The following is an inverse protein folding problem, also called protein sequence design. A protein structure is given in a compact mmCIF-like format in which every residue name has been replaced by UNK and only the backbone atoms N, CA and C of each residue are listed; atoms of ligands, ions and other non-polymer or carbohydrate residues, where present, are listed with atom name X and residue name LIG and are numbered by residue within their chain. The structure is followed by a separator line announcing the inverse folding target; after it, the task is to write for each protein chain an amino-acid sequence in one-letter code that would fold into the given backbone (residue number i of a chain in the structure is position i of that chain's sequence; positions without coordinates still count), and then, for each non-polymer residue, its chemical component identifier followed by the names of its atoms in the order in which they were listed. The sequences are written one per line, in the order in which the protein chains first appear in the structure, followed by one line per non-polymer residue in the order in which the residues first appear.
data_IF_039537450563
#
_entry.id   IF_039537450563
#
_cell.length_a   1.000
_cell.length_b   1.000
_cell.length_c   1.000
_cell.angle_alpha   90.00
_cell.angle_beta   90.00
_cell.angle_gamma   90.00
#
_symmetry.space_group_name_H-M   'P 1'
#
loop_
_entity.id
_entity.type
_entity.pdbx_description
1 polymer ?
#
# COMPACT_ATOMS: atom_id res chain seq x y z
N UNK A 1 -13.51 -3.02 7.18
CA UNK A 1 -12.98 -2.29 7.50
C UNK A 1 -12.30 -1.18 7.06
N UNK A 2 -12.14 0.07 7.95
CA UNK A 2 -11.59 1.10 7.59
C UNK A 2 -10.32 1.57 8.41
N UNK A 3 -9.57 2.59 7.98
CA UNK A 3 -8.10 2.82 8.67
C UNK A 3 -7.67 3.67 8.19
N UNK A 4 -7.38 5.09 8.84
CA UNK A 4 -6.84 6.36 8.26
C UNK A 4 -5.86 6.82 9.08
N UNK A 5 -4.58 7.20 8.73
CA UNK A 5 -3.14 7.90 9.38
C UNK A 5 -3.25 8.78 8.97
N UNK A 6 -2.91 9.66 9.81
CA UNK A 6 -1.89 10.69 8.86
C UNK A 6 -0.29 10.54 9.16
N UNK A 7 0.99 10.45 8.13
CA UNK A 7 2.00 10.52 8.14
C UNK A 7 2.93 11.81 8.02
N UNK A 8 3.72 12.17 8.60
CA UNK A 8 4.33 13.52 8.79
C UNK A 8 5.77 12.75 7.80
N UNK A 9 6.12 13.83 6.69
CA UNK A 9 7.34 13.60 6.17
C UNK A 9 8.08 14.69 5.51
N UNK A 10 9.33 14.49 5.55
CA UNK A 10 10.28 15.68 5.12
C UNK A 10 10.78 15.75 3.42
N UNK A 11 10.08 14.68 2.99
CA UNK A 11 10.06 14.76 1.29
C UNK A 11 9.09 15.50 0.68
N UNK A 12 9.48 15.91 -0.22
CA UNK A 12 8.74 17.43 -1.19
C UNK A 12 7.80 16.40 -1.58
N UNK A 13 6.38 17.37 -2.10
CA UNK A 13 5.06 16.32 -2.37
C UNK A 13 5.52 15.72 -3.92
N UNK A 14 6.25 16.39 -4.95
CA UNK A 14 6.83 15.64 -6.58
C UNK A 14 7.27 14.23 -6.28
N UNK A 15 8.30 14.52 -5.46
CA UNK A 15 9.18 13.14 -5.00
C UNK A 15 8.53 12.15 -4.63
N UNK A 16 7.13 12.50 -3.73
CA UNK A 16 6.20 11.13 -2.79
C UNK A 16 5.37 10.97 -4.02
N UNK A 17 4.86 11.96 -4.79
CA UNK A 17 3.81 11.18 -6.12
C UNK A 17 4.60 10.25 -6.87
N UNK A 18 6.00 10.78 -7.08
CA UNK A 18 6.96 9.45 -8.31
C UNK A 18 6.51 8.56 -7.67
N UNK A 19 7.17 8.14 -6.22
CA UNK A 19 7.88 6.86 -5.62
C UNK A 19 6.23 6.47 -4.87
N UNK A 20 4.83 6.87 -4.89
CA UNK A 20 4.09 6.55 -3.69
C UNK A 20 3.33 6.32 -4.92
N UNK A 21 3.21 6.17 -6.39
CA UNK A 21 2.39 6.11 -7.16
C UNK A 21 3.04 4.44 -7.64
N UNK A 22 4.15 4.12 -7.02
CA UNK A 22 4.63 2.76 -7.91
C UNK A 22 4.27 1.69 -6.80
N UNK A 23 3.47 0.83 -7.35
CA UNK A 23 2.89 -0.53 -6.80
C UNK A 23 4.18 -0.94 -5.71
N UNK A 24 5.09 -1.31 -7.19
CA UNK A 24 6.51 -1.90 -6.25
C UNK A 24 7.06 -1.71 -5.26
N UNK A 25 6.94 -0.41 -4.86
CA UNK A 25 7.36 0.61 -3.65
C UNK A 25 6.54 -0.19 -2.79
N UNK A 26 5.08 0.83 -2.75
CA UNK A 26 3.89 0.51 -1.44
C UNK A 26 3.65 -0.84 -1.33
N UNK A 27 3.52 -2.05 -2.36
CA UNK A 27 2.67 -2.92 -1.58
C UNK A 27 3.41 -4.01 -0.29
N UNK A 28 4.99 -4.08 -1.04
CA UNK A 28 5.19 -5.15 0.12
C UNK A 28 5.56 -4.52 1.24
N UNK A 29 5.97 -2.97 1.02
CA UNK A 29 6.33 -2.35 2.45
C UNK A 29 4.91 -2.15 3.40
N UNK A 30 4.04 -1.72 2.74
CA UNK A 30 2.69 -1.43 3.53
C UNK A 30 1.97 -2.99 4.25
N UNK A 31 2.06 -3.78 3.41
CA UNK A 31 1.94 -5.37 3.82
C UNK A 31 2.61 -6.22 3.58
N UNK A 32 3.49 -6.29 4.79
CA UNK A 32 4.67 -7.16 4.51
C UNK A 32 4.54 -8.50 4.19
N UNK A 33 2.95 -9.43 4.11
CA UNK A 33 2.74 -10.87 3.12
C UNK A 33 3.49 -10.70 2.23
N UNK A 34 2.92 -9.82 1.22
CA UNK A 34 3.27 -9.22 -0.02
C UNK A 34 4.82 -8.97 -0.69
N UNK A 35 5.28 -10.77 -1.34
CA UNK A 35 6.48 -11.31 -1.86
C UNK A 35 6.71 -10.78 -2.83
N UNK A 36 5.90 -10.64 -3.78
CA UNK A 36 6.05 -10.07 -5.64
C UNK A 36 5.08 -9.19 -6.03
N UNK A 37 5.31 -8.15 -6.69
CA UNK A 37 4.58 -7.80 -6.92
C UNK A 37 5.22 -7.18 -8.83
N UNK A 38 3.92 -7.50 -9.81
CA UNK A 38 4.05 -7.28 -11.25
C UNK A 38 3.13 -5.77 -11.65
N UNK A 39 3.97 -5.41 -12.68
CA UNK A 39 3.27 -3.80 -12.91
C UNK A 39 3.04 -4.03 -14.54
N UNK A 40 1.93 -3.65 -14.57
CA UNK A 40 1.45 -3.53 -16.41
C UNK A 40 1.64 -2.06 -16.25
N UNK A 41 1.62 -1.01 -16.73
CA UNK A 41 0.84 -0.08 -16.99
C UNK A 41 0.01 0.39 -15.83
N UNK A 42 -0.59 1.13 -15.43
CA UNK A 42 -1.31 1.11 -14.13
C UNK A 42 -2.08 0.05 -13.47
N UNK A 43 -1.73 -0.75 -13.96
CA UNK A 43 -2.39 -2.68 -13.43
C UNK A 43 -1.36 -3.21 -12.57
N UNK A 44 -1.66 -4.18 -11.49
CA UNK A 44 -0.85 -4.78 -10.58
C UNK A 44 -1.27 -5.96 -10.74
N UNK A 45 -0.01 -7.01 -10.18
CA UNK A 45 -0.58 -8.06 -9.96
C UNK A 45 0.34 -8.56 -8.44
N UNK A 46 -0.53 -8.74 -7.60
CA UNK A 46 0.73 -9.01 -6.24
C UNK A 46 0.22 -10.66 -5.75
N UNK A 47 1.56 -11.12 -5.21
CA UNK A 47 1.45 -12.57 -4.51
C UNK A 47 1.97 -12.77 -3.12
N UNK A 48 1.62 -13.54 -2.67
CA UNK A 48 1.95 -13.26 -0.72
C UNK A 48 1.54 -14.28 0.13
N UNK A 49 1.97 -14.72 1.01
CA UNK A 49 1.02 -15.73 1.85
C UNK A 49 0.83 -15.30 3.47
N UNK A 50 -0.33 -15.42 3.56
CA UNK A 50 -0.32 -14.88 5.35
C UNK A 50 -1.47 -16.11 5.49
N UNK A 51 -0.48 -16.67 7.54
CA UNK A 51 -1.21 -17.82 8.09
C UNK A 51 -1.36 -18.60 7.04
N UNK A 52 0.02 -19.03 6.42
CA UNK A 52 0.04 -20.27 5.37
C UNK A 52 -0.61 -20.17 4.48
N UNK A 53 -1.29 -19.46 3.89
CA UNK A 53 -2.38 -19.23 3.14
C UNK A 53 -1.62 -18.60 1.96
N UNK A 54 -1.75 -18.79 0.96
CA UNK A 54 -1.43 -17.97 -0.29
C UNK A 54 -2.28 -17.33 -0.99
N UNK A 55 -2.35 -16.01 -1.29
CA UNK A 55 -3.23 -15.15 -2.01
C UNK A 55 -2.82 -14.15 -2.96
N UNK A 56 -3.63 -13.89 -3.61
CA UNK A 56 -3.45 -12.81 -5.38
C UNK A 56 -3.84 -11.73 -4.90
N UNK A 57 -3.33 -10.72 -4.97
CA UNK A 57 -3.94 -9.48 -5.04
C UNK A 57 -3.73 -8.67 -6.34
N UNK A 58 -5.11 -8.48 -6.88
CA UNK A 58 -4.63 -7.66 -8.11
C UNK A 58 -5.37 -6.28 -8.23
N UNK A 59 -5.19 -5.43 -8.88
CA UNK A 59 -5.74 -4.23 -8.60
C UNK A 59 -5.36 -3.55 -9.82
N UNK A 60 -5.72 -1.83 -9.62
CA UNK A 60 -5.21 -0.52 -10.47
C UNK A 60 -4.90 0.26 -9.72
N UNK A 61 -3.87 1.47 -10.11
CA UNK A 61 -3.46 2.29 -9.77
C UNK A 61 -3.98 3.85 -10.31
N UNK A 62 -4.68 4.62 -9.41
CA UNK A 62 -5.38 5.89 -10.44
C UNK A 62 -4.90 6.94 -9.94
N UNK A 63 -4.16 7.35 -11.18
CA UNK A 63 -3.45 8.62 -10.33
C UNK A 63 -4.45 10.32 -10.94
N UNK A 64 -4.88 10.62 -10.09
CA UNK A 64 -5.64 11.53 -10.23
C UNK A 64 -5.16 13.00 -8.83
N UNK A 65 -5.76 13.74 -8.18
CA UNK A 65 -5.69 14.75 -7.01
C UNK A 65 -5.58 13.72 -5.93
N UNK A 66 -5.73 12.36 -6.12
CA UNK A 66 -5.32 11.84 -4.98
C UNK A 66 -4.74 10.64 -5.59
N UNK A 67 -3.69 9.29 -4.72
CA UNK A 67 -3.49 8.24 -5.80
C UNK A 67 -4.71 7.47 -4.88
N UNK A 68 -5.02 6.55 -5.63
CA UNK A 68 -6.05 5.34 -5.40
C UNK A 68 -5.21 4.08 -6.00
N UNK A 69 -5.58 3.26 -4.83
CA UNK A 69 -4.92 2.11 -5.25
C UNK A 69 -6.24 1.07 -4.95
N UNK A 70 -6.92 0.77 -5.79
CA UNK A 70 -8.20 -0.17 -6.29
C UNK A 70 -8.19 -1.68 -6.44
N UNK A 71 -7.99 -2.54 -5.69
CA UNK A 71 -7.68 -4.20 -5.67
C UNK A 71 -8.94 -5.26 -5.19
N UNK A 72 -9.06 -6.32 -5.91
CA UNK A 72 -9.51 -7.12 -5.52
C UNK A 72 -8.56 -8.80 -4.90
N UNK A 73 -8.89 -8.95 -3.43
CA UNK A 73 -8.01 -10.01 -3.21
C UNK A 73 -8.53 -11.53 -3.22
N UNK A 74 -7.69 -12.38 -3.69
CA UNK A 74 -8.31 -13.92 -3.62
C UNK A 74 -7.49 -14.69 -2.93
N UNK A 75 -8.16 -15.72 -2.30
CA UNK A 75 -6.95 -16.83 -1.78
C UNK A 75 -7.97 -17.76 -1.36
N UNK A 76 -7.65 -19.01 -1.02
CA UNK A 76 -8.25 -20.67 -1.25
C UNK A 76 -9.49 -20.38 -0.77
N UNK A 77 -10.83 -20.40 -1.63
CA UNK A 77 -11.91 -20.15 -1.37
C UNK A 77 -12.41 -18.54 -0.51
N UNK A 78 -11.62 -18.19 -0.52
CA UNK A 78 -12.19 -16.83 -0.06
C UNK A 78 -12.02 -15.28 -1.15
N UNK A 79 -12.51 -14.37 -1.02
CA UNK A 79 -12.62 -13.07 -1.93
C UNK A 79 -12.66 -11.81 -0.57
N UNK A 80 -11.97 -10.89 -1.26
CA UNK A 80 -12.55 -9.44 -0.47
C UNK A 80 -11.73 -8.23 -1.91
N UNK A 81 -12.23 -7.21 -1.30
CA UNK A 81 -11.72 -6.03 -1.84
C UNK A 81 -11.31 -4.88 -1.58
N UNK A 82 -10.73 -3.94 -1.44
CA UNK A 82 -9.79 -2.72 -0.94
C UNK A 82 -9.83 -1.74 -1.40
N UNK A 83 -9.83 -1.00 -1.25
CA UNK A 83 -9.44 0.79 -1.91
C UNK A 83 -8.22 1.34 -0.45
N UNK A 84 -6.94 1.94 -1.14
CA UNK A 84 -6.08 2.42 -0.40
C UNK A 84 -5.84 3.53 -0.70
N UNK A 85 -6.40 4.83 -0.49
CA UNK A 85 -6.06 6.32 -0.83
C UNK A 85 -5.20 7.14 0.23
N UNK A 86 -4.01 7.49 -0.90
CA UNK A 86 -3.18 8.60 -0.35
C UNK A 86 -3.49 9.68 -0.80
N UNK A 87 -3.88 10.61 0.40
CA UNK A 87 -3.40 12.26 -0.07
C UNK A 87 -2.61 12.49 0.04
N UNK A 88 -1.60 13.22 -0.62
CA UNK A 88 0.03 13.41 -1.11
C UNK A 88 -0.34 15.05 -0.81
N UNK A 89 0.24 15.77 0.51
CA UNK A 89 0.46 17.34 0.43
C UNK A 89 1.72 17.49 1.10
N UNK A 90 2.45 18.39 0.99
CA UNK A 90 3.71 18.70 1.04
C UNK A 90 4.32 18.63 2.82
N UNK A 91 4.67 17.94 3.01
CA UNK A 91 5.38 17.39 4.22
C UNK A 91 4.46 16.43 4.89
N UNK A 92 3.35 16.08 4.09
CA UNK A 92 2.31 15.03 5.16
C UNK A 92 1.85 14.25 4.16
N UNK A 93 0.84 13.51 4.32
CA UNK A 93 0.61 11.89 3.83
C UNK A 93 -0.65 11.83 4.53
N UNK A 94 -2.12 11.50 3.91
CA UNK A 94 -2.94 11.19 4.49
C UNK A 94 -3.52 9.72 3.73
N UNK A 95 -3.00 8.75 4.61
CA UNK A 95 -3.67 7.53 4.28
C UNK A 95 -4.98 6.91 4.50
N UNK A 96 -5.76 6.43 3.48
CA UNK A 96 -7.14 5.87 3.83
C UNK A 96 -6.93 4.18 3.02
N UNK A 97 -7.48 3.56 4.37
CA UNK A 97 -7.94 1.99 3.83
C UNK A 97 -8.83 1.22 4.16
N UNK A 98 -9.60 0.80 3.16
CA UNK A 98 -10.77 0.46 3.37
C UNK A 98 -11.38 -0.49 2.85
N UNK A 99 -11.37 -1.84 3.36
CA UNK A 99 -11.07 -3.60 2.79
C UNK A 99 -12.79 -4.28 3.24
N UNK A 100 -13.27 -4.92 2.94
CA UNK A 100 -14.18 -5.81 2.78
C UNK A 100 -13.80 -7.42 2.13
N UNK A 101 -14.33 -8.41 3.23
CA UNK A 101 -14.00 -9.48 2.60
C UNK A 101 -12.95 -11.01 3.68
N UNK A 102 -12.73 -11.28 2.69
CA UNK A 102 -11.37 -12.26 3.03
C UNK A 102 -10.56 -11.98 3.95
N UNK A 103 -10.53 -12.66 5.25
CA UNK A 103 -9.44 -12.15 7.00
C UNK A 103 -9.83 -11.11 7.61
N UNK A 104 -11.01 -10.19 7.22
CA UNK A 104 -11.49 -9.17 7.39
C UNK A 104 -11.45 -8.88 8.89
N UNK A 105 -11.97 -9.88 9.61
CA UNK A 105 -12.52 -10.24 11.45
C UNK A 105 -11.00 -10.37 11.50
N UNK A 106 -10.18 -11.41 10.94
CA UNK A 106 -9.08 -12.06 11.80
C UNK A 106 -7.69 -10.92 11.42
N UNK A 107 -7.63 -10.57 10.49
CA UNK A 107 -6.70 -9.86 9.99
C UNK A 107 -6.74 -8.45 10.59
N UNK A 108 -8.05 -7.61 10.90
CA UNK A 108 -8.26 -7.12 10.88
C UNK A 108 -7.27 -5.61 12.19
N UNK A 109 -8.08 -5.10 12.97
CA UNK A 109 -7.15 -4.28 13.57
C UNK A 109 -6.23 -4.02 13.95
N UNK A 110 -5.96 -5.41 14.21
CA UNK A 110 -4.01 -5.81 14.91
C UNK A 110 -2.91 -6.14 14.32
N UNK A 111 -3.64 -6.58 12.94
CA UNK A 111 -2.24 -6.46 11.89
C UNK A 111 -1.91 -5.37 11.71
N UNK A 112 -3.12 -4.38 10.83
CA UNK A 112 -3.25 -3.66 9.89
C UNK A 112 -2.72 -2.13 10.68
N UNK A 113 -2.78 -2.32 12.11
CA UNK A 113 -2.54 -1.04 12.64
C UNK A 113 -0.84 -1.54 12.93
N UNK A 114 -0.47 -2.29 12.99
CA UNK A 114 1.04 -2.66 13.13
C UNK A 114 1.84 -2.36 11.57
N UNK A 115 1.42 -2.78 10.75
CA UNK A 115 1.95 -2.64 9.47
C UNK A 115 2.02 -1.43 9.08
N UNK A 116 0.64 -0.58 9.26
CA UNK A 116 0.38 0.90 8.89
C UNK A 116 1.35 1.60 9.72
N UNK A 117 1.78 1.60 11.21
CA UNK A 117 2.66 2.26 12.31
C UNK A 117 3.76 1.87 11.65
N UNK A 118 3.96 0.68 11.11
CA UNK A 118 5.58 0.62 10.14
C UNK A 118 6.09 1.57 9.11
N UNK A 119 4.99 1.28 8.35
CA UNK A 119 4.87 1.94 7.13
C UNK A 119 5.39 3.59 7.28
N UNK A 120 4.70 3.64 8.27
CA UNK A 120 4.57 5.27 8.77
C UNK A 120 5.59 5.34 9.37
N UNK A 121 6.36 4.43 10.23
CA UNK A 121 7.79 4.82 10.95
C UNK A 121 8.93 4.80 9.97
N UNK A 122 8.92 4.03 8.98
CA UNK A 122 9.87 3.85 8.03
C UNK A 122 10.04 4.68 6.69
N UNK A 123 9.01 5.61 6.42
CA UNK A 123 8.45 5.66 5.27
C UNK A 123 9.81 6.88 4.82
N UNK A 124 10.17 8.16 5.70
CA UNK A 124 11.22 8.66 5.16
C UNK A 124 12.71 7.85 5.19
N UNK A 125 12.84 7.13 5.34
CA UNK A 125 14.05 6.64 5.28
C UNK A 125 13.79 5.40 3.88
N UNK A 126 12.74 4.83 4.10
CA UNK A 126 12.41 4.23 2.87
C UNK A 126 12.49 4.97 0.93
N UNK A 127 11.56 6.08 1.62
CA UNK A 127 11.53 6.97 0.37
C UNK A 127 13.27 7.74 -0.03
N UNK A 128 14.13 7.82 1.37
CA UNK A 128 15.69 8.52 0.97
C UNK A 128 15.68 7.59 0.34
N UNK A 129 15.92 5.67 0.62
CA UNK A 129 16.83 5.36 0.01
C UNK A 129 16.26 5.08 -1.51
N UNK A 130 14.78 4.72 -1.79
CA UNK A 130 14.03 5.00 -3.72
C UNK A 130 14.88 6.15 -4.17
N UNK A 131 15.08 7.36 -3.59
CA UNK A 131 15.41 8.28 -4.00
C UNK A 131 16.71 8.42 -4.63
N UNK A 132 17.35 7.77 -3.99
CA UNK A 132 18.96 7.70 -4.20
C UNK A 132 19.02 6.52 -5.13
N UNK A 133 18.57 5.46 -5.36
CA UNK A 133 18.31 4.39 -6.06
C UNK A 133 17.61 4.76 -7.82
N UNK A 134 16.61 5.83 -7.34
CA UNK A 134 16.16 6.54 -8.82
C UNK A 134 16.92 7.65 -9.45
N UNK A 135 17.86 8.20 -8.37
CA UNK A 135 18.73 9.64 -8.67
C UNK A 135 17.78 10.51 -8.97
N UNK A 136 16.68 10.48 -8.14
CA UNK A 136 15.46 11.72 -7.76
C UNK A 136 15.55 11.94 -6.11
#
# INVERSE_FOLDING_TARGET
MNKSITINTSHDRQSLLIILSDPKFVLPKLFPPIKEVEVENDSFNAHGRFMAMSFNMHGNVLRGADLVYAFYLSAGGGMGQGKLTMRIKEREINLEFEYDGWMERMSGIFFMDRWFSGFARRLDEDVRMERIKRKI
#
